data_IF_185055430318
#
_entry.id   IF_185055430318
#
_cell.length_a   1.000
_cell.length_b   1.000
_cell.length_c   1.000
_cell.angle_alpha   90.00
_cell.angle_beta   90.00
_cell.angle_gamma   90.00
#
_symmetry.space_group_name_H-M   'P 1'
#
loop_
_entity.id
_entity.type
_entity.pdbx_description
1 polymer ?
#
# COMPACT_ATOMS: atom_id res chain seq x y z
N UNK A 1 -21.45 -4.54 4.40
CA UNK A 1 -21.47 -5.67 3.64
C UNK A 1 -20.41 -7.05 3.87
N UNK A 2 -20.80 -7.78 4.74
CA UNK A 2 -20.37 -9.03 5.59
C UNK A 2 -19.84 -10.15 4.31
N UNK A 3 -17.47 -10.13 4.86
CA UNK A 3 -17.20 -10.87 3.58
C UNK A 3 -17.04 -12.04 5.02
N UNK A 4 -17.57 -12.85 5.01
CA UNK A 4 -17.12 -14.48 5.46
C UNK A 4 -16.03 -14.67 5.21
N UNK A 5 -15.18 -14.85 5.48
CA UNK A 5 -13.78 -15.35 5.02
C UNK A 5 -13.68 -17.04 5.68
N UNK A 6 -14.71 -17.89 5.35
CA UNK A 6 -15.16 -18.84 5.04
C UNK A 6 -13.69 -19.50 4.05
N UNK A 7 -12.94 -20.77 4.35
CA UNK A 7 -12.00 -21.49 3.95
C UNK A 7 -12.98 -21.96 2.48
N UNK A 8 -12.50 -21.98 1.39
CA UNK A 8 -13.24 -21.98 0.12
C UNK A 8 -12.43 -23.53 -0.18
N UNK A 9 -14.11 -24.20 -0.08
CA UNK A 9 -14.23 -25.82 -0.40
C UNK A 9 -14.62 -25.63 -1.82
N UNK A 10 -13.46 -26.49 -2.34
CA UNK A 10 -13.53 -27.14 -3.88
C UNK A 10 -14.62 -28.38 -3.92
N UNK A 11 -16.04 -27.30 -4.06
CA UNK A 11 -17.37 -28.91 -4.35
C UNK A 11 -17.53 -29.43 -6.06
N UNK A 12 -17.95 -30.19 -5.71
CA UNK A 12 -18.12 -30.97 -6.92
C UNK A 12 -18.51 -29.79 -8.19
N UNK A 13 -19.28 -29.20 -8.48
CA UNK A 13 -19.78 -28.30 -8.72
C UNK A 13 -19.19 -27.13 -9.60
N UNK A 14 -17.96 -26.77 -8.52
CA UNK A 14 -16.89 -26.22 -9.03
C UNK A 14 -15.98 -26.96 -10.15
N UNK A 15 -15.62 -27.76 -9.74
CA UNK A 15 -15.21 -29.04 -10.86
C UNK A 15 -15.45 -28.76 -11.54
N UNK A 16 -16.56 -29.29 -12.08
CA UNK A 16 -17.90 -29.24 -13.58
C UNK A 16 -17.43 -28.00 -14.34
N UNK A 17 -17.73 -27.06 -13.16
CA UNK A 17 -17.98 -25.89 -14.14
C UNK A 17 -16.94 -25.57 -14.44
N UNK A 18 -15.63 -25.55 -13.57
CA UNK A 18 -14.37 -25.79 -14.11
C UNK A 18 -13.69 -26.02 -15.63
N UNK A 19 -14.11 -27.24 -15.44
CA UNK A 19 -14.06 -28.32 -17.05
C UNK A 19 -14.59 -27.57 -18.26
N UNK A 20 -15.88 -27.13 -18.17
CA UNK A 20 -16.95 -26.93 -19.05
C UNK A 20 -16.65 -25.36 -19.81
N UNK A 21 -16.15 -24.24 -18.54
CA UNK A 21 -16.14 -23.01 -18.80
C UNK A 21 -14.25 -23.16 -19.63
N UNK A 22 -13.38 -24.18 -19.32
CA UNK A 22 -12.17 -24.17 -20.07
C UNK A 22 -12.47 -24.66 -21.26
N UNK A 23 -13.30 -25.45 -21.77
CA UNK A 23 -13.83 -25.99 -22.84
C UNK A 23 -14.21 -24.73 -24.10
N UNK A 24 -14.82 -23.89 -23.18
CA UNK A 24 -15.73 -22.85 -23.81
C UNK A 24 -14.58 -21.82 -23.76
N UNK A 25 -14.16 -21.53 -22.81
CA UNK A 25 -12.72 -20.61 -23.38
C UNK A 25 -11.39 -21.14 -23.91
N UNK A 26 -11.36 -22.03 -24.63
CA UNK A 26 -9.82 -22.30 -25.36
C UNK A 26 -9.52 -21.22 -25.94
N UNK A 27 -10.13 -20.30 -26.44
CA UNK A 27 -9.16 -19.58 -27.45
C UNK A 27 -8.67 -18.54 -26.04
N UNK A 28 -8.65 -18.58 -25.05
CA UNK A 28 -8.00 -18.00 -24.19
C UNK A 28 -7.23 -18.31 -23.39
N UNK A 29 -6.24 -19.66 -23.92
CA UNK A 29 -5.47 -20.50 -23.31
C UNK A 29 -4.38 -20.94 -24.45
N UNK A 30 -3.99 -19.82 -25.61
CA UNK A 30 -2.96 -19.48 -26.31
C UNK A 30 -1.97 -19.67 -26.20
N UNK A 31 -1.60 -20.69 -25.09
CA UNK A 31 -0.13 -21.21 -24.84
C UNK A 31 0.92 -19.80 -24.85
N UNK A 32 0.55 -18.67 -24.98
CA UNK A 32 1.56 -17.08 -24.65
C UNK A 32 2.02 -17.06 -23.17
N UNK A 33 2.85 -16.67 -22.90
CA UNK A 33 3.03 -16.41 -21.41
C UNK A 33 2.17 -15.30 -20.59
N UNK A 34 2.02 -15.81 -19.53
CA UNK A 34 0.65 -15.39 -18.74
C UNK A 34 -0.11 -15.68 -19.41
N UNK A 35 -0.67 -16.22 -20.36
CA UNK A 35 -2.05 -16.09 -20.91
C UNK A 35 -2.89 -16.95 -20.05
N UNK A 36 -2.38 -18.20 -20.07
CA UNK A 36 -2.99 -19.06 -18.98
C UNK A 36 -3.97 -18.33 -17.80
N UNK A 37 -2.71 -17.84 -16.82
CA UNK A 37 -2.73 -17.39 -15.85
C UNK A 37 -4.05 -16.34 -16.09
N UNK A 38 -4.22 -15.70 -17.01
CA UNK A 38 -5.07 -14.05 -17.24
C UNK A 38 -6.26 -15.03 -17.63
N UNK A 39 -6.60 -16.09 -17.68
CA UNK A 39 -7.43 -16.58 -18.30
C UNK A 39 -7.96 -17.27 -16.95
N UNK A 40 -7.04 -17.63 -16.46
CA UNK A 40 -8.03 -18.13 -14.61
C UNK A 40 -8.11 -17.29 -13.65
N UNK A 41 -7.34 -16.13 -13.93
CA UNK A 41 -7.96 -14.52 -13.50
C UNK A 41 -9.42 -14.63 -13.70
N UNK A 42 -9.59 -14.29 -14.93
CA UNK A 42 -11.12 -14.16 -15.42
C UNK A 42 -12.54 -15.47 -15.33
N UNK A 43 -11.91 -16.62 -14.81
CA UNK A 43 -12.53 -17.62 -13.93
C UNK A 43 -12.64 -17.08 -12.95
N UNK A 44 -11.74 -17.08 -12.02
CA UNK A 44 -12.07 -16.04 -10.49
C UNK A 44 -13.02 -15.27 -10.30
N UNK A 45 -12.52 -13.86 -11.55
CA UNK A 45 -13.53 -13.01 -11.21
C UNK A 45 -15.02 -13.42 -12.08
N UNK A 46 -15.36 -14.08 -13.07
CA UNK A 46 -16.50 -14.86 -13.18
C UNK A 46 -17.51 -15.50 -12.39
N UNK A 47 -16.71 -16.20 -11.54
CA UNK A 47 -17.08 -16.80 -10.47
C UNK A 47 -17.10 -16.43 -9.20
N UNK A 48 -17.32 -15.25 -8.90
CA UNK A 48 -16.68 -14.38 -7.75
C UNK A 48 -16.15 -14.92 -6.73
N UNK A 49 -15.25 -16.04 -7.02
CA UNK A 49 -14.28 -16.69 -5.71
C UNK A 49 -12.91 -15.63 -6.19
N UNK A 50 -13.18 -14.44 -6.31
CA UNK A 50 -11.77 -13.33 -6.25
C UNK A 50 -12.16 -13.31 -4.70
N UNK A 51 -10.89 -13.31 -4.01
CA UNK A 51 -10.24 -13.31 -2.66
C UNK A 51 -10.62 -14.61 -1.67
N UNK A 52 -11.20 -15.56 -2.19
CA UNK A 52 -11.17 -17.19 -2.45
C UNK A 52 -10.41 -18.43 -1.93
N UNK A 53 -10.30 -17.98 -3.93
CA UNK A 53 -9.03 -18.81 -4.35
C UNK A 53 -8.52 -18.10 -5.53
N UNK A 54 -6.86 -18.36 -5.16
CA UNK A 54 -6.35 -17.73 -5.94
C UNK A 54 -6.19 -18.33 -7.30
N UNK A 55 -6.10 -17.63 -8.69
CA UNK A 55 -5.73 -18.22 -10.11
C UNK A 55 -4.73 -19.15 -10.20
N UNK A 56 -3.74 -19.07 -9.32
CA UNK A 56 -2.46 -20.25 -9.63
C UNK A 56 -3.21 -21.61 -9.03
N UNK A 57 -3.94 -21.89 -8.18
CA UNK A 57 -4.83 -23.04 -7.96
C UNK A 57 -5.42 -23.37 -8.82
N UNK A 58 -6.60 -22.66 -9.05
CA UNK A 58 -6.99 -23.25 -10.34
C UNK A 58 -6.79 -23.73 -11.56
N UNK A 59 -5.45 -23.07 -11.50
CA UNK A 59 -4.46 -23.56 -13.01
C UNK A 59 -3.72 -24.94 -12.41
N UNK A 60 -3.47 -25.63 -10.69
CA UNK A 60 -2.64 -26.21 -10.57
C UNK A 60 -4.25 -27.60 -10.57
N UNK A 61 -5.43 -27.01 -9.91
CA UNK A 61 -6.44 -27.79 -10.58
C UNK A 61 -6.66 -28.42 -11.09
N UNK A 62 -6.93 -27.45 -12.45
CA UNK A 62 -6.80 -28.08 -13.61
C UNK A 62 -5.84 -29.06 -14.41
N UNK A 63 -4.57 -28.97 -13.90
CA UNK A 63 -3.48 -29.64 -14.55
C UNK A 63 -3.55 -30.82 -13.75
N UNK A 64 -4.07 -31.39 -12.41
CA UNK A 64 -4.24 -32.22 -11.86
C UNK A 64 -5.18 -33.22 -12.34
N UNK A 65 -5.96 -32.52 -12.77
CA UNK A 65 -7.40 -33.35 -13.34
C UNK A 65 -7.05 -33.27 -14.82
N UNK A 66 -6.28 -33.22 -15.41
CA UNK A 66 -5.62 -33.55 -16.73
C UNK A 66 -4.65 -34.72 -16.87
N UNK A 67 -3.60 -35.02 -15.42
CA UNK A 67 -2.89 -35.36 -15.19
C UNK A 67 -4.03 -37.09 -14.88
N UNK A 68 -4.68 -37.02 -14.12
CA UNK A 68 -5.76 -37.82 -13.41
C UNK A 68 -6.47 -38.51 -14.90
N UNK A 69 -6.88 -37.69 -15.83
CA UNK A 69 -7.45 -38.15 -16.98
C UNK A 69 -5.95 -39.15 -17.99
N UNK A 70 -5.24 -38.51 -17.90
CA UNK A 70 -3.97 -39.06 -18.66
C UNK A 70 -3.60 -40.62 -17.92
N UNK A 71 -3.85 -40.48 -16.91
CA UNK A 71 -3.46 -41.59 -15.83
C UNK A 71 -4.83 -42.63 -16.07
N UNK A 72 -5.77 -43.04 -16.15
CA UNK A 72 -6.89 -43.23 -16.47
C UNK A 72 -7.00 -43.73 -17.45
N UNK A 73 -6.54 -42.81 -19.14
CA UNK A 73 -6.87 -43.25 -20.33
C UNK A 73 -5.35 -44.02 -20.64
N UNK A 74 -4.31 -44.08 -20.30
CA UNK A 74 -2.96 -44.94 -19.58
C UNK A 74 -3.48 -46.03 -19.84
N UNK A 75 -4.43 -46.06 -18.52
CA UNK A 75 -4.70 -47.97 -17.83
C UNK A 75 -5.54 -48.53 -18.50
N UNK A 76 -6.60 -47.63 -19.13
CA UNK A 76 -7.89 -48.35 -20.31
C UNK A 76 -6.94 -48.94 -21.20
N UNK A 77 -5.60 -48.82 -22.15
CA UNK A 77 -5.47 -49.30 -22.88
C UNK A 77 -4.03 -50.38 -22.93
N UNK A 78 -4.24 -50.53 -21.48
CA UNK A 78 -3.36 -51.85 -20.66
C UNK A 78 -4.14 -52.90 -19.96
N UNK A 79 -5.54 -53.01 -20.12
CA UNK A 79 -6.56 -53.83 -19.15
C UNK A 79 -7.84 -53.38 -18.50
N UNK A 80 -8.87 -53.49 -19.94
CA UNK A 80 -10.56 -53.55 -19.39
C UNK A 80 -11.41 -52.39 -19.15
N UNK A 81 -11.86 -52.28 -19.79
CA UNK A 81 -12.80 -50.94 -19.75
C UNK A 81 -13.56 -50.44 -18.19
N UNK A 82 -13.33 -51.41 -17.26
CA UNK A 82 -13.80 -51.23 -15.70
C UNK A 82 -13.40 -49.92 -14.95
N UNK A 83 -12.61 -49.40 -15.66
CA UNK A 83 -11.73 -48.64 -14.37
C UNK A 83 -11.91 -47.36 -15.03
N UNK A 84 -12.70 -46.65 -15.94
CA UNK A 84 -12.94 -45.34 -16.83
C UNK A 84 -14.12 -45.01 -16.04
N UNK A 85 -14.99 -46.19 -15.58
CA UNK A 85 -16.70 -46.08 -14.90
C UNK A 85 -16.86 -45.08 -13.82
N UNK A 86 -15.59 -45.39 -12.91
CA UNK A 86 -15.17 -45.00 -11.50
C UNK A 86 -15.33 -43.45 -11.21
N UNK A 87 -14.56 -42.84 -12.27
CA UNK A 87 -14.17 -41.48 -12.10
C UNK A 87 -15.75 -40.67 -12.41
N UNK A 88 -15.88 -39.94 -12.04
CA UNK A 88 -17.12 -39.01 -11.93
C UNK A 88 -16.94 -37.70 -13.03
N UNK A 89 -15.42 -37.74 -13.33
CA UNK A 89 -15.28 -36.11 -13.85
C UNK A 89 -14.77 -36.99 -15.37
N UNK A 90 -14.36 -38.33 -15.92
CA UNK A 90 -13.88 -38.66 -16.75
C UNK A 90 -14.74 -38.17 -18.24
N UNK A 91 -16.09 -38.48 -18.31
CA UNK A 91 -16.51 -38.29 -19.23
C UNK A 91 -16.72 -37.09 -19.85
N UNK A 92 -16.74 -36.12 -18.88
CA UNK A 92 -16.81 -34.60 -19.18
C UNK A 92 -14.60 -33.96 -19.77
N UNK A 93 -14.29 -34.38 -19.14
CA UNK A 93 -12.85 -34.57 -19.31
C UNK A 93 -12.12 -35.17 -20.68
N UNK A 94 -13.17 -36.47 -20.91
CA UNK A 94 -13.11 -37.15 -22.11
C UNK A 94 -13.47 -36.23 -23.41
N UNK A 95 -14.36 -35.69 -23.05
CA UNK A 95 -15.27 -34.59 -23.96
C UNK A 95 -14.23 -33.46 -24.29
N UNK A 96 -13.75 -32.75 -23.23
CA UNK A 96 -12.72 -31.67 -23.14
C UNK A 96 -11.63 -31.49 -23.60
N UNK A 97 -11.25 -33.12 -24.02
CA UNK A 97 -9.44 -33.08 -24.51
C UNK A 97 -9.63 -34.19 -25.65
N UNK A 98 -10.30 -35.42 -25.64
CA UNK A 98 -10.64 -36.00 -27.09
C UNK A 98 -10.51 -35.02 -28.33
N UNK A 99 -10.94 -33.68 -28.13
CA UNK A 99 -10.49 -32.49 -28.87
C UNK A 99 -9.26 -32.49 -29.47
N UNK A 100 -8.74 -32.30 -28.83
CA UNK A 100 -6.81 -32.00 -28.16
C UNK A 100 -5.84 -32.78 -29.29
N UNK A 101 -6.00 -34.59 -28.99
CA UNK A 101 -4.84 -35.65 -29.56
C UNK A 101 -4.64 -35.27 -31.06
N UNK A 102 -3.91 -34.81 -31.67
CA UNK A 102 -3.12 -34.67 -32.47
C UNK A 102 -2.36 -36.28 -32.70
N UNK A 103 -2.75 -37.03 -33.61
CA UNK A 103 -1.84 -38.47 -34.04
C UNK A 103 -0.41 -38.37 -33.52
N UNK A 104 0.29 -38.54 -32.81
CA UNK A 104 1.52 -38.89 -32.95
C UNK A 104 2.35 -39.64 -31.71
N UNK A 105 2.31 -41.05 -32.65
CA UNK A 105 2.90 -42.24 -32.77
C UNK A 105 4.91 -42.35 -31.55
N UNK A 106 4.15 -43.45 -30.90
CA UNK A 106 5.48 -44.68 -30.65
C UNK A 106 5.42 -46.07 -30.24
N UNK A 107 5.62 -46.80 -31.50
CA UNK A 107 5.44 -48.14 -31.55
C UNK A 107 6.57 -48.73 -30.57
N UNK A 108 6.76 -49.96 -30.14
CA UNK A 108 6.72 -51.44 -30.55
C UNK A 108 5.83 -51.89 -29.20
N UNK A 109 5.38 -53.00 -29.24
CA UNK A 109 5.09 -54.12 -28.25
C UNK A 109 5.92 -55.34 -28.98
N UNK A 110 6.95 -55.82 -28.15
CA UNK A 110 7.59 -57.25 -28.26
C UNK A 110 6.72 -57.93 -27.98
N UNK A 111 6.42 -59.22 -28.34
CA UNK A 111 5.41 -60.40 -27.84
C UNK A 111 6.14 -61.21 -27.44
N UNK A 112 5.93 -61.64 -26.09
CA UNK A 112 6.19 -63.26 -25.83
C UNK A 112 4.72 -63.93 -25.03
N UNK A 113 4.53 -65.32 -25.87
CA UNK A 113 3.33 -65.61 -26.01
C UNK A 113 3.93 -66.78 -24.66
N UNK A 114 2.27 -67.35 -24.27
CA UNK A 114 2.26 -68.46 -23.12
C UNK A 114 1.31 -68.88 -22.88
N UNK A 115 0.21 -69.25 -23.39
CA UNK A 115 -0.47 -70.47 -23.04
C UNK A 115 -1.10 -70.97 -21.55
N UNK A 116 -2.42 -71.08 -21.27
CA UNK A 116 -3.28 -72.01 -20.74
C UNK A 116 -3.28 -71.68 -19.18
N UNK A 117 -5.13 -71.59 -18.85
CA UNK A 117 -5.25 -72.30 -17.97
C UNK A 117 -6.11 -71.59 -16.59
N UNK A 118 -7.55 -71.31 -16.33
CA UNK A 118 -8.32 -71.35 -14.89
C UNK A 118 -7.63 -71.09 -13.93
N UNK A 119 -8.83 -69.95 -13.19
CA UNK A 119 -8.27 -69.89 -11.67
C UNK A 119 -9.83 -69.30 -11.08
N UNK A 120 -10.30 -69.64 -10.22
CA UNK A 120 -11.45 -69.66 -9.37
C UNK A 120 -11.98 -68.07 -8.61
N UNK A 121 -13.48 -67.99 -8.47
CA UNK A 121 -13.42 -66.39 -8.00
C UNK A 121 -12.66 -65.73 -6.85
N UNK A 122 -12.02 -65.03 -6.89
CA UNK A 122 -11.03 -63.90 -6.07
C UNK A 122 -11.27 -63.01 -5.95
N UNK A 123 -12.91 -62.10 -6.36
CA UNK A 123 -12.47 -60.96 -7.17
C UNK A 123 -12.86 -60.32 -6.20
N UNK A 124 -13.60 -60.58 -4.80
CA UNK A 124 -14.46 -59.32 -4.10
C UNK A 124 -13.34 -58.44 -3.15
N UNK A 125 -12.99 -59.42 -2.30
CA UNK A 125 -12.04 -59.20 -1.15
C UNK A 125 -10.46 -58.35 -1.46
N UNK A 126 -10.15 -58.18 -2.48
CA UNK A 126 -9.38 -57.36 -2.80
C UNK A 126 -9.83 -55.97 -3.72
N UNK A 127 -10.61 -55.83 -3.70
CA UNK A 127 -11.25 -54.60 -4.13
C UNK A 127 -11.65 -53.92 -2.89
N UNK A 128 -12.25 -54.16 -1.78
CA UNK A 128 -12.08 -53.35 -0.53
C UNK A 128 -10.69 -52.99 0.16
N UNK A 129 -9.48 -53.73 -0.12
CA UNK A 129 -8.80 -53.70 0.32
C UNK A 129 -7.56 -52.25 -0.41
N UNK A 130 -8.06 -52.48 -1.77
CA UNK A 130 -7.67 -50.91 -2.53
C UNK A 130 -8.28 -50.30 -2.29
N UNK A 131 -9.55 -50.18 -2.54
CA UNK A 131 -10.31 -48.78 -1.66
C UNK A 131 -9.66 -48.12 -0.29
N UNK A 132 -9.21 -49.13 0.21
CA UNK A 132 -8.71 -48.89 1.93
C UNK A 132 -7.27 -48.41 1.64
N UNK A 133 -6.61 -48.60 0.42
CA UNK A 133 -5.32 -48.15 0.25
C UNK A 133 -5.04 -47.16 -0.75
N UNK A 134 -6.30 -46.47 -1.44
CA UNK A 134 -6.60 -45.73 -2.01
C UNK A 134 -6.86 -44.08 -1.35
N UNK A 135 -8.05 -44.51 -0.20
CA UNK A 135 -8.24 -43.56 1.13
C UNK A 135 -7.16 -43.39 1.81
N UNK A 136 -6.54 -44.35 2.18
CA UNK A 136 -5.02 -43.73 2.71
C UNK A 136 -4.03 -43.38 1.74
N UNK A 137 -3.78 -43.35 0.66
CA UNK A 137 -2.97 -42.57 -0.14
C UNK A 137 -3.74 -41.50 -0.37
N UNK A 138 -4.88 -41.05 -0.26
CA UNK A 138 -5.78 -39.73 -0.30
C UNK A 138 -5.28 -39.11 0.67
N UNK A 139 -5.37 -39.77 2.44
CA UNK A 139 -4.74 -39.27 3.61
C UNK A 139 -3.60 -38.80 3.48
N UNK A 140 -2.40 -39.86 3.12
CA UNK A 140 -0.96 -39.52 2.74
C UNK A 140 -0.47 -38.22 2.18
N UNK A 141 -1.59 -38.05 1.08
CA UNK A 141 -1.50 -36.56 -0.06
C UNK A 141 -1.92 -35.32 0.74
N UNK A 142 -3.34 -35.33 1.24
CA UNK A 142 -3.54 -34.09 2.07
C UNK A 142 -2.44 -33.94 3.42
N UNK A 143 -1.89 -35.12 3.91
CA UNK A 143 -1.02 -34.90 5.02
C UNK A 143 0.08 -34.03 3.90
N UNK A 144 0.48 -34.41 3.33
CA UNK A 144 1.69 -33.56 2.28
C UNK A 144 1.42 -32.28 2.08
N UNK A 145 -0.18 -32.35 1.50
CA UNK A 145 -0.23 -31.05 0.76
C UNK A 145 -0.52 -29.93 2.08
N UNK A 146 -1.28 -30.58 3.37
CA UNK A 146 -1.33 -29.49 4.44
C UNK A 146 0.38 -29.23 4.83
N UNK A 147 1.06 -30.26 5.00
CA UNK A 147 2.75 -29.99 5.37
C UNK A 147 3.15 -28.88 4.14
N UNK A 148 3.26 -28.82 2.96
CA UNK A 148 3.56 -27.83 2.27
C UNK A 148 2.86 -26.56 2.23
N UNK A 149 1.34 -26.54 2.79
CA UNK A 149 1.00 -25.20 2.65
C UNK A 149 1.23 -24.66 4.03
N UNK A 150 1.28 -25.45 4.98
CA UNK A 150 1.92 -24.44 6.44
C UNK A 150 3.58 -24.29 5.84
N UNK A 151 4.22 -24.56 5.66
CA UNK A 151 5.45 -24.50 5.03
C UNK A 151 5.85 -23.45 4.15
N UNK A 152 4.38 -22.89 3.39
CA UNK A 152 4.24 -21.75 2.37
C UNK A 152 4.42 -20.58 3.49
N UNK A 153 3.21 -20.93 3.97
CA UNK A 153 2.23 -20.01 5.13
C UNK A 153 3.24 -19.47 5.92
N UNK A 154 4.10 -20.24 6.98
CA UNK A 154 5.62 -19.39 7.31
C UNK A 154 6.56 -18.97 6.51
N UNK A 155 7.11 -19.64 5.09
CA UNK A 155 7.59 -18.32 4.78
C UNK A 155 6.97 -17.29 4.57
N UNK A 156 5.33 -17.15 3.82
CA UNK A 156 4.87 -15.69 3.60
C UNK A 156 5.40 -15.22 4.69
N UNK A 157 4.62 -14.95 6.37
CA UNK A 157 4.57 -14.48 7.35
C UNK A 157 5.97 -14.25 7.65
N UNK A 158 7.03 -15.29 7.17
CA UNK A 158 8.53 -14.47 8.03
C UNK A 158 8.77 -13.69 6.79
N UNK A 159 8.41 -13.28 5.44
CA UNK A 159 8.36 -12.57 4.40
C UNK A 159 7.97 -11.34 4.98
N UNK A 160 6.55 -10.96 5.15
CA UNK A 160 5.83 -10.04 5.42
C UNK A 160 6.18 -9.45 7.25
N UNK A 161 6.82 -10.37 8.24
CA UNK A 161 7.60 -9.18 9.00
C UNK A 161 8.69 -8.94 8.76
N UNK A 162 9.63 -9.41 7.45
CA UNK A 162 11.01 -8.96 7.37
C UNK A 162 10.70 -7.43 6.34
N UNK A 163 9.38 -7.60 5.67
CA UNK A 163 8.88 -6.34 4.74
C UNK A 163 8.57 -4.85 6.12
N UNK A 164 7.56 -5.53 6.81
CA UNK A 164 7.21 -4.89 7.54
C UNK A 164 8.39 -3.92 8.74
N UNK A 165 9.52 -4.70 9.38
CA UNK A 165 10.48 -4.20 9.79
C UNK A 165 11.74 -3.22 8.69
N UNK A 166 11.76 -3.54 7.72
CA UNK A 166 11.80 -2.40 6.54
C UNK A 166 11.39 -1.56 6.73
N UNK A 167 9.84 -1.45 6.44
CA UNK A 167 9.37 0.12 6.36
C UNK A 167 9.56 0.79 7.80
N UNK A 168 8.82 0.00 8.74
CA UNK A 168 9.67 0.62 10.02
C UNK A 168 10.59 1.19 10.23
N UNK A 169 11.51 0.85 9.85
CA UNK A 169 13.28 1.13 10.05
C UNK A 169 13.06 2.41 8.53
N UNK A 170 12.43 2.79 7.56
CA UNK A 170 12.30 3.82 6.54
C UNK A 170 11.62 4.77 7.59
N UNK A 171 10.24 4.02 7.68
CA UNK A 171 9.48 5.84 8.54
C UNK A 171 10.35 6.26 9.64
N UNK A 172 10.84 5.33 10.54
CA UNK A 172 12.42 5.48 11.55
C UNK A 172 13.17 6.84 11.17
N UNK A 173 13.82 6.72 9.85
CA UNK A 173 14.34 7.34 9.06
C UNK A 173 13.94 8.62 8.56
N UNK A 174 12.81 8.67 8.21
CA UNK A 174 11.80 9.77 7.67
C UNK A 174 11.82 10.65 8.97
N UNK A 175 10.88 9.94 10.32
CA UNK A 175 10.62 10.70 11.21
C UNK A 175 11.99 11.73 11.47
N UNK A 176 13.58 10.73 11.49
CA UNK A 176 14.55 11.30 12.30
C UNK A 176 14.76 12.47 11.11
N UNK A 177 14.76 12.43 9.76
CA UNK A 177 15.17 13.54 9.15
C UNK A 177 14.22 15.36 9.33
N UNK A 178 12.80 14.38 9.23
CA UNK A 178 11.93 15.67 9.39
C UNK A 178 12.21 16.75 10.34
N UNK A 179 12.33 15.32 11.56
CA UNK A 179 12.85 16.54 13.00
C UNK A 179 13.93 17.40 12.95
N UNK A 180 15.10 16.47 11.52
CA UNK A 180 16.82 17.74 11.87
C UNK A 180 15.99 18.57 10.87
N UNK A 181 15.52 18.78 9.98
CA UNK A 181 14.79 19.76 9.10
C UNK A 181 14.03 20.99 9.63
N UNK A 182 13.13 20.71 10.55
CA UNK A 182 12.33 21.16 11.49
C UNK A 182 13.69 22.30 12.76
N UNK A 183 14.42 21.41 13.33
CA UNK A 183 15.16 21.90 14.30
C UNK A 183 16.12 22.92 13.26
N UNK A 184 16.65 22.52 12.10
CA UNK A 184 17.12 23.66 11.66
C UNK A 184 16.54 25.02 10.68
N UNK A 185 15.10 24.59 10.60
CA UNK A 185 14.13 25.93 10.59
C UNK A 185 13.95 26.22 11.62
N UNK A 186 13.81 26.19 12.56
CA UNK A 186 13.64 26.75 13.69
C UNK A 186 14.45 27.70 14.49
N UNK A 187 15.99 27.31 14.10
CA UNK A 187 17.26 27.88 13.90
C UNK A 187 17.11 29.40 13.01
N UNK A 188 16.81 28.65 11.55
CA UNK A 188 16.72 29.83 10.76
C UNK A 188 15.91 30.99 11.57
N UNK A 189 14.49 30.88 11.62
CA UNK A 189 13.59 31.64 12.32
C UNK A 189 14.02 32.43 13.68
N UNK A 190 14.37 31.80 14.36
CA UNK A 190 14.82 32.38 15.65
C UNK A 190 16.29 33.68 14.88
N UNK A 191 17.58 33.18 14.45
CA UNK A 191 17.83 33.94 14.03
C UNK A 191 17.29 35.05 13.08
N UNK A 192 16.45 35.14 12.39
CA UNK A 192 15.45 35.99 11.49
C UNK A 192 14.68 36.42 12.47
N UNK A 193 14.16 36.58 13.35
CA UNK A 193 13.53 37.05 14.98
C UNK A 193 14.68 38.01 15.44
N UNK A 194 15.61 37.69 15.77
CA UNK A 194 16.64 38.49 16.67
C UNK A 194 17.24 39.55 15.78
N UNK A 195 17.25 39.23 14.15
CA UNK A 195 17.82 40.13 12.91
C UNK A 195 16.46 41.50 13.10
N UNK A 196 15.39 40.67 13.08
CA UNK A 196 13.85 41.81 13.31
C UNK A 196 14.10 43.01 14.56
N UNK A 197 14.02 42.02 15.66
CA UNK A 197 14.40 42.67 17.02
C UNK A 197 15.29 43.68 16.94
N UNK A 198 16.34 43.51 16.26
CA UNK A 198 17.73 44.57 16.49
C UNK A 198 17.29 45.51 15.28
N UNK A 199 17.15 45.25 14.43
CA UNK A 199 16.29 46.50 13.16
C UNK A 199 15.16 47.46 14.09
N UNK A 200 14.13 46.60 14.50
CA UNK A 200 13.25 47.34 15.52
C UNK A 200 13.79 48.43 16.59
N UNK A 201 15.09 47.77 17.26
CA UNK A 201 15.37 48.41 18.25
C UNK A 201 16.55 49.72 18.02
N UNK A 202 17.01 48.94 16.50
CA UNK A 202 17.54 50.48 15.76
C UNK A 202 16.96 51.92 15.50
N UNK A 203 15.93 51.37 15.00
CA UNK A 203 14.81 52.03 14.18
C UNK A 203 13.95 53.24 15.43
N UNK A 204 13.80 52.11 16.68
CA UNK A 204 13.17 53.29 17.90
C UNK A 204 14.57 53.57 18.42
N UNK A 205 15.18 53.68 18.41
CA UNK A 205 16.46 53.97 19.23
C UNK A 205 16.59 55.33 17.82
N UNK A 206 16.75 55.24 17.10
CA UNK A 206 16.78 56.91 15.48
C UNK A 206 15.53 57.40 15.67
N UNK A 207 14.55 57.02 16.41
CA UNK A 207 13.11 57.64 16.12
C UNK A 207 13.09 58.30 17.13
N UNK A 208 13.14 58.10 18.56
CA UNK A 208 13.82 58.91 20.16
C UNK A 208 14.72 60.17 19.75
N UNK A 209 15.71 59.65 19.25
CA UNK A 209 16.54 60.50 19.29
C UNK A 209 16.36 61.79 18.19
N UNK A 210 15.77 61.68 17.08
CA UNK A 210 14.92 62.45 16.32
C UNK A 210 14.12 63.51 17.35
N UNK A 211 13.27 62.44 18.10
CA UNK A 211 12.14 63.35 18.84
C UNK A 211 12.85 64.24 19.60
N UNK A 212 13.71 64.11 20.43
CA UNK A 212 14.92 64.22 21.77
C UNK A 212 15.42 65.28 20.60
N UNK A 213 16.16 65.50 19.60
CA UNK A 213 16.40 66.66 18.61
C UNK A 213 15.49 67.64 18.29
N UNK A 214 14.40 67.01 17.99
CA UNK A 214 13.10 68.01 17.67
C UNK A 214 12.53 69.01 19.02
N UNK A 215 12.47 67.90 20.26
CA UNK A 215 12.14 68.81 21.54
C UNK A 215 13.02 69.89 22.06
N UNK A 216 14.45 69.50 21.65
CA UNK A 216 15.55 70.44 21.94
C UNK A 216 15.50 71.97 21.12
N UNK A 217 14.89 71.07 20.00
CA UNK A 217 15.29 72.53 18.51
C UNK A 217 13.94 73.44 18.99
N UNK A 218 12.61 72.66 19.76
CA UNK A 218 11.70 73.92 20.09
C UNK A 218 12.02 74.41 21.38
N UNK A 219 12.73 73.83 22.42
CA UNK A 219 12.68 74.32 23.49
C UNK A 219 13.66 75.41 23.18
N UNK A 220 14.58 75.76 22.50
CA UNK A 220 15.71 76.63 21.78
C UNK A 220 14.89 77.82 21.46
N UNK A 221 13.93 77.68 20.62
CA UNK A 221 13.24 78.53 19.80
C UNK A 221 12.11 79.16 20.81
N UNK A 222 11.42 78.44 21.81
CA UNK A 222 10.61 78.69 23.04
C UNK A 222 11.41 79.83 23.93
N UNK A 223 13.10 79.49 24.18
CA UNK A 223 13.46 80.04 25.05
C UNK A 223 14.19 81.69 24.28
N UNK A 224 14.63 81.53 23.09
CA UNK A 224 14.86 82.41 22.15
C UNK A 224 13.09 83.71 22.08
N UNK A 225 12.53 82.94 22.00
CA UNK A 225 11.03 83.99 22.51
C UNK A 225 10.57 84.27 23.76
N UNK A 226 10.85 83.92 24.63
CA UNK A 226 10.74 84.03 25.99
C UNK A 226 11.44 85.32 26.42
N UNK A 227 12.65 85.28 26.42
CA UNK A 227 13.88 86.42 26.21
C UNK A 227 13.85 87.58 25.53
N UNK A 228 13.31 87.54 24.23
CA UNK A 228 12.40 88.72 23.25
C UNK A 228 11.74 89.53 23.95
N UNK A 229 10.56 88.23 24.45
CA UNK A 229 9.08 89.32 25.27
C UNK A 229 9.73 89.89 26.55
N UNK A 230 10.65 89.03 26.98
CA UNK A 230 11.06 89.58 28.65
C UNK A 230 11.73 91.14 28.23
N UNK A 231 12.42 91.32 27.55
CA UNK A 231 13.51 92.18 26.74
C UNK A 231 12.41 93.43 26.35
N UNK A 232 11.29 92.83 25.74
CA UNK A 232 10.02 93.86 25.44
C UNK A 232 9.78 94.50 26.39
N UNK A 233 8.86 93.40 27.59
CA UNK A 233 8.60 93.86 28.66
C UNK A 233 9.13 94.91 29.60
N UNK A 234 10.80 94.03 29.61
CA UNK A 234 12.03 95.24 30.32
C UNK A 234 11.68 96.85 29.35
N UNK A 235 12.10 96.44 28.48
CA UNK A 235 11.77 98.22 27.55
C UNK A 235 10.78 99.05 28.04
N UNK A 236 9.68 98.08 27.84
CA UNK A 236 8.36 98.84 28.27
C UNK A 236 8.19 99.25 29.75
N UNK A 237 8.26 98.29 30.85
CA UNK A 237 8.59 98.46 32.43
C UNK A 237 9.22 100.48 32.45
N UNK A 238 10.63 100.19 31.94
CA UNK A 238 11.40 101.22 31.41
C UNK A 238 10.54 102.31 30.92
N UNK A 239 9.96 102.31 29.84
CA UNK A 239 9.50 103.52 29.33
C UNK A 239 8.30 104.04 30.31
N UNK A 240 7.58 103.22 31.31
CA UNK A 240 6.81 103.48 31.76
C UNK A 240 7.09 104.25 32.86
N UNK A 241 7.98 103.66 33.74
CA UNK A 241 8.87 104.21 34.90
C UNK A 241 9.15 105.58 34.72
N UNK A 242 9.81 106.04 33.65
CA UNK A 242 10.57 107.41 32.83
C UNK A 242 9.28 108.25 32.83
N UNK A 243 8.20 107.76 32.26
CA UNK A 243 6.83 108.34 32.26
C UNK A 243 6.43 108.76 33.51
N UNK A 244 6.25 108.08 34.48
CA UNK A 244 5.81 108.11 36.27
C UNK A 244 6.77 109.43 36.88
N UNK A 245 8.20 109.06 36.09
CA UNK A 245 9.07 110.09 36.90
C UNK A 245 8.95 111.70 36.18
N UNK A 246 8.54 111.93 35.34
CA UNK A 246 8.18 112.93 34.35
C UNK A 246 6.70 113.68 35.16
N UNK A 247 5.84 112.65 35.17
CA UNK A 247 4.63 112.77 35.56
C UNK A 247 5.04 113.58 37.12
N UNK A 248 5.24 112.71 37.70
CA UNK A 248 5.97 113.30 39.49
C UNK A 248 7.03 114.54 39.37
N UNK A 249 7.53 115.03 38.89
CA UNK A 249 8.32 116.30 38.41
C UNK A 249 7.28 117.35 38.60
N UNK A 250 6.80 117.29 37.28
CA UNK A 250 5.43 118.17 37.02
C UNK A 250 4.27 118.17 37.84
N UNK A 251 3.99 117.17 38.56
CA UNK A 251 3.32 117.45 39.86
C UNK A 251 3.65 118.12 40.97
N UNK A 252 5.22 118.14 41.27
CA UNK A 252 6.14 118.57 41.71
C UNK A 252 6.27 119.96 42.17
N UNK A 253 5.99 120.35 40.95
CA UNK A 253 6.67 121.82 40.42
C UNK A 253 5.44 122.57 40.39
N UNK A 254 4.36 121.88 40.94
CA UNK A 254 3.23 123.34 40.92
C UNK A 254 2.49 123.20 42.84
#
# INVERSE_FOLDING_TARGET
MGSEDGVFKWTDANTADLIVWRVSNKSLFTGRRNAAIKAFELYVKEKQLVGKVTPAWVRKKWENLKQKYKDLKSLSMVGGDTSIATWKWYAIMDGALSSETPLSHFITPVQVSSSAQDAPPIKQRKEEDWLTALREMERRQEEREGQASEREDERDRRAAAREEERDRRAAEREVERDRRAAEREEVRERQALEREERREREMFARQERWEKEMLAREERQERDYREREERREREAAAREERLFKLLETFMANK
#
